data_IF_419804458969
#
_entry.id   IF_419804458969
#
_cell.length_a   1.000
_cell.length_b   1.000
_cell.length_c   1.000
_cell.angle_alpha   90.00
_cell.angle_beta   90.00
_cell.angle_gamma   90.00
#
_symmetry.space_group_name_H-M   'P 1'
#
loop_
_entity.id
_entity.type
_entity.pdbx_description
1 polymer ?
#
# COMPACT_ATOMS: atom_id res chain seq x y z
N UNK A 1 5.90 -49.01 -22.61
CA UNK A 1 5.43 -48.44 -21.31
C UNK A 1 4.95 -47.26 -21.66
N UNK A 2 4.15 -46.33 -21.39
CA UNK A 2 3.97 -44.74 -22.12
C UNK A 2 3.60 -44.41 -20.77
N UNK A 3 5.21 -43.19 -20.85
CA UNK A 3 4.98 -42.46 -19.71
C UNK A 3 3.93 -41.66 -19.75
N UNK A 4 3.12 -41.35 -18.49
CA UNK A 4 2.41 -40.32 -18.27
C UNK A 4 2.62 -39.14 -17.48
N UNK A 5 2.37 -38.20 -17.62
CA UNK A 5 2.68 -36.74 -16.70
C UNK A 5 1.41 -37.19 -15.94
N UNK A 6 2.07 -37.47 -14.35
CA UNK A 6 0.72 -37.43 -13.70
C UNK A 6 1.64 -36.24 -11.95
N UNK A 7 0.59 -36.09 -11.56
CA UNK A 7 0.74 -34.79 -10.11
C UNK A 7 2.04 -35.87 -8.99
N UNK A 8 2.97 -35.11 -8.97
CA UNK A 8 3.67 -35.80 -7.74
C UNK A 8 2.89 -36.38 -6.37
N UNK A 9 3.30 -37.44 -5.76
CA UNK A 9 2.22 -37.86 -4.32
C UNK A 9 2.40 -37.06 -3.43
N UNK A 10 1.42 -36.76 -2.78
CA UNK A 10 1.43 -35.88 -1.43
C UNK A 10 2.50 -35.79 -0.52
N UNK A 11 2.90 -37.08 -0.38
CA UNK A 11 4.13 -36.93 0.65
C UNK A 11 5.66 -36.51 -0.30
N UNK A 12 5.79 -36.22 -0.87
CA UNK A 12 7.13 -35.68 -1.67
C UNK A 12 6.81 -34.66 -1.57
N UNK A 13 5.56 -33.79 -1.85
CA UNK A 13 5.06 -32.44 -1.50
C UNK A 13 5.62 -31.93 -0.19
N UNK A 14 4.92 -32.73 0.87
CA UNK A 14 5.07 -32.72 1.90
C UNK A 14 6.66 -32.57 2.35
N UNK A 15 7.40 -33.47 1.92
CA UNK A 15 8.91 -33.65 2.67
C UNK A 15 9.42 -32.47 1.74
N UNK A 16 9.53 -31.99 0.70
CA UNK A 16 9.76 -30.69 0.01
C UNK A 16 9.63 -29.19 1.15
N UNK A 17 8.40 -29.23 1.07
CA UNK A 17 7.79 -28.29 2.60
C UNK A 17 8.08 -28.16 3.62
N UNK A 18 8.88 -29.38 4.36
CA UNK A 18 8.75 -29.53 5.45
C UNK A 18 10.23 -29.51 5.46
N UNK A 19 10.57 -29.83 4.49
CA UNK A 19 12.41 -29.52 4.35
C UNK A 19 12.99 -28.21 4.92
N UNK A 20 12.45 -27.52 5.28
CA UNK A 20 12.78 -25.83 5.31
C UNK A 20 14.02 -25.63 4.88
N UNK A 21 14.83 -25.15 5.71
CA UNK A 21 16.43 -24.57 4.88
C UNK A 21 17.45 -25.12 3.93
N UNK A 22 16.77 -26.44 4.18
CA UNK A 22 17.36 -27.80 3.31
C UNK A 22 16.65 -28.01 1.92
N UNK A 23 15.52 -26.63 1.53
CA UNK A 23 15.05 -27.06 0.47
C UNK A 23 15.78 -26.57 -0.89
N UNK A 24 15.69 -27.00 -2.77
CA UNK A 24 16.29 -26.41 -2.83
C UNK A 24 15.76 -24.94 -3.97
N UNK A 25 14.47 -24.43 -3.58
CA UNK A 25 13.92 -23.86 -4.09
C UNK A 25 14.63 -22.09 -3.00
N UNK A 26 14.80 -20.73 -3.88
CA UNK A 26 15.05 -19.77 -3.29
C UNK A 26 14.08 -19.17 -2.82
N UNK A 27 14.37 -18.44 -1.29
CA UNK A 27 13.70 -17.78 -0.50
C UNK A 27 12.73 -16.80 -1.28
N UNK A 28 11.21 -16.46 -0.88
CA UNK A 28 10.71 -15.52 -1.71
C UNK A 28 10.31 -14.88 -0.53
N UNK A 29 10.04 -13.15 -0.83
CA UNK A 29 9.47 -12.74 0.51
C UNK A 29 8.59 -12.02 -0.19
N UNK A 30 8.40 -11.62 -1.34
CA UNK A 30 6.53 -11.22 -1.68
C UNK A 30 6.38 -11.56 -3.08
N UNK A 31 5.24 -11.25 -3.47
CA UNK A 31 5.50 -11.74 -4.96
C UNK A 31 4.68 -10.03 -5.45
N UNK A 32 4.44 -8.99 -6.69
CA UNK A 32 5.02 -8.49 -7.42
C UNK A 32 3.99 -8.34 -8.18
N UNK A 33 2.84 -7.60 -8.61
CA UNK A 33 2.08 -7.50 -10.05
C UNK A 33 2.50 -6.30 -10.90
N UNK A 34 3.72 -5.78 -10.73
CA UNK A 34 4.07 -4.64 -11.37
C UNK A 34 5.64 -4.65 -11.46
N UNK A 35 6.32 -3.92 -12.86
CA UNK A 35 7.66 -4.10 -12.64
C UNK A 35 8.67 -3.43 -10.72
N UNK A 36 9.34 -3.28 -10.77
CA UNK A 36 10.08 -2.82 -9.26
C UNK A 36 11.19 -2.02 -9.47
N UNK A 37 11.41 -0.86 -8.70
CA UNK A 37 12.69 0.08 -8.78
C UNK A 37 13.97 -0.52 -7.97
N UNK A 38 14.98 -0.17 -8.17
CA UNK A 38 16.12 -0.37 -8.03
C UNK A 38 16.41 0.87 -7.44
N UNK A 39 17.91 -0.24 -6.69
CA UNK A 39 18.37 1.28 -5.65
C UNK A 39 18.96 2.33 -6.18
N UNK A 40 19.91 1.91 -7.59
CA UNK A 40 20.25 3.33 -8.71
C UNK A 40 19.07 3.73 -9.38
N UNK A 41 17.70 3.48 -9.32
CA UNK A 41 16.82 4.08 -9.69
C UNK A 41 16.45 3.44 -11.02
N UNK A 42 16.77 2.23 -11.97
CA UNK A 42 16.54 1.68 -12.64
C UNK A 42 15.60 0.81 -12.69
N UNK A 43 14.66 0.79 -13.10
CA UNK A 43 13.39 0.00 -13.08
C UNK A 43 13.74 -1.41 -13.73
N UNK A 44 13.59 -2.72 -13.14
CA UNK A 44 13.59 -3.87 -13.61
C UNK A 44 12.01 -4.06 -14.29
N UNK A 45 12.02 -4.63 -15.55
CA UNK A 45 10.90 -4.60 -16.13
C UNK A 45 10.56 -5.94 -15.92
N UNK A 46 11.54 -7.15 -16.04
CA UNK A 46 11.46 -8.66 -16.28
C UNK A 46 10.94 -9.18 -15.12
N UNK A 47 9.89 -10.18 -16.15
CA UNK A 47 8.90 -10.86 -14.76
C UNK A 47 9.77 -11.66 -14.16
N UNK A 48 9.36 -12.88 -13.49
CA UNK A 48 9.70 -13.78 -12.68
C UNK A 48 10.54 -13.59 -11.39
N UNK A 49 11.16 -14.47 -10.75
CA UNK A 49 11.92 -14.44 -9.95
C UNK A 49 13.36 -13.61 -9.77
N UNK A 50 13.25 -12.60 -9.10
CA UNK A 50 14.62 -11.63 -8.71
C UNK A 50 15.36 -12.05 -7.53
N UNK A 51 16.49 -12.54 -7.81
CA UNK A 51 17.95 -13.26 -6.23
C UNK A 51 18.02 -11.85 -5.87
N UNK A 52 18.16 -10.82 -6.42
CA UNK A 52 18.33 -9.71 -5.49
C UNK A 52 17.62 -9.18 -4.25
N UNK A 53 16.51 -8.43 -4.93
CA UNK A 53 15.55 -8.96 -4.26
C UNK A 53 14.66 -9.77 -3.16
N UNK A 54 14.54 -10.74 -4.20
CA UNK A 54 13.98 -11.93 -3.42
C UNK A 54 12.73 -11.80 -3.69
N UNK A 55 11.84 -11.04 -4.38
CA UNK A 55 10.71 -10.61 -5.30
C UNK A 55 10.38 -11.83 -6.08
N UNK A 56 9.12 -11.35 -7.07
CA UNK A 56 8.81 -12.59 -7.57
C UNK A 56 7.86 -11.66 -8.95
N UNK A 57 8.50 -11.61 -9.62
CA UNK A 57 7.19 -10.28 -10.26
C UNK A 57 6.45 -11.42 -11.71
N UNK A 58 4.99 -11.43 -11.23
CA UNK A 58 3.61 -11.96 -11.97
C UNK A 58 3.07 -10.46 -12.71
N UNK A 59 3.50 -10.53 -14.02
CA UNK A 59 3.20 -9.41 -14.83
C UNK A 59 3.75 -9.22 -15.81
N UNK A 60 3.06 -8.90 -17.22
CA UNK A 60 3.83 -8.88 -18.58
C UNK A 60 4.50 -7.81 -18.66
N UNK A 61 5.44 -7.60 -18.94
CA UNK A 61 6.61 -6.33 -19.17
C UNK A 61 5.97 -5.09 -20.07
N UNK A 62 5.15 -5.76 -20.93
CA UNK A 62 4.91 -4.88 -22.60
C UNK A 62 3.47 -4.06 -21.71
N UNK A 63 3.26 -4.00 -20.89
CA UNK A 63 1.95 -3.00 -20.32
C UNK A 63 2.72 -2.42 -19.51
N UNK A 64 4.00 -1.85 -19.19
CA UNK A 64 4.61 -1.19 -18.48
C UNK A 64 5.89 -0.16 -19.57
N UNK A 65 5.51 1.06 -19.30
CA UNK A 65 6.42 1.72 -19.86
C UNK A 65 7.25 3.16 -19.06
N UNK A 66 8.34 2.78 -18.78
CA UNK A 66 9.11 3.44 -17.71
C UNK A 66 10.16 4.40 -18.85
N UNK A 67 10.53 5.54 -18.75
CA UNK A 67 11.63 5.98 -19.38
C UNK A 67 12.79 5.57 -18.67
N UNK A 68 14.36 5.07 -19.26
CA UNK A 68 15.41 4.48 -18.93
C UNK A 68 16.06 5.60 -17.65
N UNK A 69 16.02 6.55 -18.33
CA UNK A 69 16.67 7.63 -17.37
C UNK A 69 15.78 8.84 -17.25
N UNK A 70 14.66 8.92 -16.06
CA UNK A 70 13.62 9.79 -16.08
C UNK A 70 14.14 10.76 -15.52
N UNK A 71 14.08 11.66 -15.88
CA UNK A 71 14.40 13.68 -15.86
C UNK A 71 13.01 13.83 -14.22
N UNK A 72 13.79 14.88 -14.16
CA UNK A 72 12.31 15.22 -13.33
C UNK A 72 11.25 16.19 -13.76
N UNK A 73 11.39 16.84 -15.06
CA UNK A 73 10.31 16.85 -15.93
C UNK A 73 9.42 15.69 -16.36
N UNK A 74 10.10 14.28 -16.60
CA UNK A 74 9.31 13.28 -16.57
C UNK A 74 8.44 13.10 -15.19
N UNK A 75 9.08 13.01 -14.37
CA UNK A 75 8.15 13.14 -12.93
C UNK A 75 7.38 13.83 -12.54
N UNK A 76 7.02 15.41 -13.08
CA UNK A 76 6.11 16.00 -12.98
C UNK A 76 5.10 15.93 -13.94
N UNK A 77 5.34 15.52 -15.14
CA UNK A 77 4.24 14.69 -16.24
C UNK A 77 3.40 13.48 -15.24
N UNK A 78 4.70 12.48 -15.06
CA UNK A 78 3.80 11.65 -14.36
C UNK A 78 3.31 11.86 -13.33
N UNK A 79 3.26 12.60 -12.30
CA UNK A 79 2.93 13.41 -11.01
C UNK A 79 1.13 14.03 -10.99
N UNK A 80 1.02 14.65 -12.44
CA UNK A 80 0.13 15.21 -13.17
C UNK A 80 -0.78 14.61 -14.05
N UNK A 81 -0.05 13.22 -14.16
CA UNK A 81 -1.19 12.12 -14.65
C UNK A 81 -1.95 11.36 -13.72
N UNK A 82 -1.44 11.27 -12.28
CA UNK A 82 -1.80 10.56 -11.72
C UNK A 82 -2.44 11.72 -10.45
N UNK A 83 -2.75 12.57 -10.55
CA UNK A 83 -3.38 13.91 -9.62
C UNK A 83 -4.54 14.43 -10.36
N UNK A 84 -4.75 14.10 -12.04
CA UNK A 84 -5.42 13.85 -12.73
C UNK A 84 -6.82 12.82 -12.78
N UNK A 85 -6.43 11.74 -12.51
CA UNK A 85 -7.52 10.67 -11.27
C UNK A 85 -7.95 11.41 -10.15
N UNK A 86 -7.00 11.91 -9.22
CA UNK A 86 -7.73 12.61 -7.88
C UNK A 86 -8.17 13.71 -8.02
N UNK A 87 -8.59 14.54 -9.17
CA UNK A 87 -9.60 16.07 -9.43
C UNK A 87 -10.71 15.82 -8.69
N UNK A 88 -11.44 14.93 -8.84
CA UNK A 88 -12.60 14.96 -8.52
C UNK A 88 -13.34 14.78 -6.92
N UNK A 89 -12.14 14.45 -6.15
CA UNK A 89 -12.28 13.84 -4.97
C UNK A 89 -11.84 15.05 -3.96
N UNK A 90 -13.23 15.51 -3.51
CA UNK A 90 -13.46 16.57 -2.27
C UNK A 90 -12.13 16.35 -0.92
N UNK A 91 -11.01 16.78 -1.40
CA UNK A 91 -9.66 16.55 -0.15
C UNK A 91 -9.83 18.27 0.42
N UNK A 92 -9.78 17.98 1.71
CA UNK A 92 -9.98 19.13 2.57
C UNK A 92 -8.83 20.09 2.38
N UNK A 93 -7.65 19.24 2.51
CA UNK A 93 -6.37 20.42 2.17
C UNK A 93 -5.66 20.04 0.65
N UNK A 94 -4.45 20.39 0.08
CA UNK A 94 -3.77 19.66 -0.14
C UNK A 94 -2.70 19.21 -0.32
N UNK A 95 -2.37 18.58 1.39
CA UNK A 95 -1.42 17.66 2.10
C UNK A 95 -2.41 16.46 2.09
N UNK A 96 -4.11 16.43 2.02
CA UNK A 96 -4.72 14.77 1.77
C UNK A 96 -4.55 14.96 0.77
N UNK A 97 -4.53 15.61 -0.52
CA UNK A 97 -4.10 15.03 -2.02
C UNK A 97 -2.99 14.35 -2.31
N UNK A 98 -1.68 14.88 -1.35
CA UNK A 98 -0.56 14.71 -1.58
C UNK A 98 -0.39 13.22 -0.57
N UNK A 99 -1.26 13.19 0.11
CA UNK A 99 -1.20 11.45 1.34
C UNK A 99 -1.93 11.02 0.16
N UNK A 100 -3.07 10.86 0.00
CA UNK A 100 -3.50 9.80 -1.59
C UNK A 100 -2.49 9.63 -2.55
N UNK A 101 -1.81 10.45 -3.50
CA UNK A 101 -0.49 10.33 -4.12
C UNK A 101 0.35 9.17 -3.25
N UNK A 102 0.88 9.76 -2.33
CA UNK A 102 1.40 8.82 -1.77
C UNK A 102 1.23 7.20 -1.10
N UNK A 103 -0.18 7.15 -0.90
CA UNK A 103 -0.76 5.72 -0.65
C UNK A 103 -0.47 5.02 -2.39
N UNK A 104 -0.90 5.89 -3.30
CA UNK A 104 -0.82 4.96 -4.85
C UNK A 104 0.84 5.06 -4.84
N UNK A 105 1.97 5.70 -4.81
CA UNK A 105 3.08 5.19 -4.66
C UNK A 105 3.61 4.01 -3.89
N UNK A 106 3.01 3.65 -2.31
CA UNK A 106 2.84 2.80 -1.83
C UNK A 106 2.46 1.93 -1.81
N UNK A 107 1.47 1.58 -2.59
CA UNK A 107 0.40 0.68 -3.74
C UNK A 107 1.70 -0.10 -4.70
N UNK A 108 1.94 0.87 -5.35
CA UNK A 108 3.02 -0.05 -6.44
C UNK A 108 4.15 -0.39 -6.34
N UNK A 109 4.77 0.33 -4.58
CA UNK A 109 6.15 -0.22 -4.76
C UNK A 109 5.91 -1.12 -2.83
N UNK A 110 4.83 -2.00 -2.36
CA UNK A 110 4.32 -2.38 -1.22
C UNK A 110 5.41 -3.31 -1.01
N UNK A 111 5.38 -4.40 -2.05
CA UNK A 111 5.99 -5.17 -2.12
C UNK A 111 7.48 -5.21 -1.87
N UNK A 112 8.32 -4.04 -2.59
CA UNK A 112 9.75 -3.97 -1.97
C UNK A 112 10.13 -3.11 -0.43
N UNK A 113 8.95 -2.25 -0.06
CA UNK A 113 9.15 -1.60 1.37
C UNK A 113 9.21 -2.85 2.37
N UNK A 114 9.99 -2.70 3.04
CA UNK A 114 9.88 -3.56 4.36
C UNK A 114 8.99 -3.55 5.23
N UNK A 115 8.37 -2.41 5.66
CA UNK A 115 7.64 -1.89 6.19
C UNK A 115 6.78 -0.57 5.74
N UNK A 116 5.70 -0.32 5.67
CA UNK A 116 4.93 1.00 5.97
C UNK A 116 3.64 1.44 6.06
N UNK A 117 3.01 2.73 6.34
CA UNK A 117 1.86 2.84 7.65
C UNK A 117 0.66 2.61 6.90
N UNK A 118 -0.67 1.77 7.66
CA UNK A 118 -1.88 1.78 6.91
C UNK A 118 -2.34 3.34 6.56
N UNK A 119 -3.28 3.35 5.96
CA UNK A 119 -4.06 4.80 5.00
C UNK A 119 -5.47 4.72 5.34
N UNK A 120 -5.97 5.51 6.31
CA UNK A 120 -7.23 5.86 6.54
C UNK A 120 -8.11 7.15 5.43
N UNK A 121 -9.09 6.78 4.98
CA UNK A 121 -9.64 7.77 4.44
C UNK A 121 -10.84 8.13 5.01
N UNK A 122 -10.64 9.47 5.72
CA UNK A 122 -11.71 9.96 5.92
C UNK A 122 -12.70 11.18 6.11
N UNK A 123 -14.21 11.40 6.06
CA UNK A 123 -15.17 12.02 6.05
C UNK A 123 -16.18 12.39 6.80
N UNK A 124 -16.44 13.22 7.04
CA UNK A 124 -17.59 13.47 7.91
C UNK A 124 -19.43 13.01 7.73
N UNK A 125 -19.07 13.32 6.12
CA UNK A 125 -20.77 12.72 5.36
C UNK A 125 -20.76 11.57 4.98
N UNK A 126 -21.64 10.60 4.55
CA UNK A 126 -22.13 9.63 4.06
C UNK A 126 -21.64 10.01 2.59
N UNK A 127 -21.25 8.89 1.35
CA UNK A 127 -21.59 9.14 -0.20
C UNK A 127 -20.46 10.41 -0.57
N UNK A 128 -19.04 10.41 0.63
CA UNK A 128 -18.35 11.26 0.04
C UNK A 128 -17.12 11.12 -0.48
N UNK A 129 -17.38 9.68 -1.16
CA UNK A 129 -16.51 9.00 -1.96
C UNK A 129 -14.83 8.22 -1.57
N UNK A 130 -15.16 8.17 -0.36
CA UNK A 130 -14.30 7.44 0.74
C UNK A 130 -13.90 6.39 0.13
N UNK A 131 -14.67 5.35 0.10
CA UNK A 131 -14.56 3.55 -0.56
C UNK A 131 -14.17 3.71 -2.01
N UNK A 132 -14.34 4.65 -2.33
CA UNK A 132 -14.10 4.65 -4.24
C UNK A 132 -12.59 5.35 -4.23
N UNK A 133 -12.15 6.36 -3.20
CA UNK A 133 -11.15 6.33 -3.30
C UNK A 133 -9.87 5.16 -2.68
N UNK A 134 -10.30 4.61 -1.43
CA UNK A 134 -9.69 3.05 -1.50
C UNK A 134 -9.39 2.09 -2.46
N UNK A 135 -10.57 2.30 -2.49
CA UNK A 135 -10.73 1.33 -4.12
C UNK A 135 -9.53 1.66 -5.13
N UNK A 136 -9.83 2.98 -5.78
CA UNK A 136 -8.77 3.47 -6.59
C UNK A 136 -7.13 2.81 -6.04
N UNK A 137 -7.20 3.12 -4.94
CA UNK A 137 -5.61 3.14 -4.57
C UNK A 137 -5.25 1.73 -4.63
N UNK A 138 -6.31 0.83 -4.47
CA UNK A 138 -5.96 -0.70 -4.51
C UNK A 138 -5.97 -1.14 -6.01
N UNK A 139 -6.18 -0.58 -6.62
CA UNK A 139 -6.00 -0.86 -8.19
C UNK A 139 -4.25 -0.82 -8.33
N UNK A 140 -3.64 0.40 -8.00
CA UNK A 140 -2.47 0.47 -8.08
C UNK A 140 -1.36 -0.62 -7.54
N UNK A 141 -1.93 -1.22 -6.29
CA UNK A 141 -1.28 -2.78 -5.71
C UNK A 141 -1.10 -4.16 -6.74
N UNK A 142 -2.92 -3.89 -6.84
CA UNK A 142 -3.07 -5.19 -8.02
C UNK A 142 -4.23 -5.27 -8.85
N UNK A 143 -3.96 -5.28 -10.12
CA UNK A 143 -5.20 -5.41 -11.25
C UNK A 143 -6.86 -5.47 -10.86
N UNK A 144 -6.97 -6.34 -9.84
CA UNK A 144 -7.66 -7.37 -9.59
C UNK A 144 -8.87 -6.46 -8.22
N UNK A 145 -10.33 -6.91 -8.53
CA UNK A 145 -11.01 -6.33 -7.73
C UNK A 145 -10.57 -7.29 -5.85
N UNK A 146 -10.78 -6.50 -5.06
CA UNK A 146 -10.42 -6.13 -3.91
C UNK A 146 -11.50 -6.49 -3.09
N UNK A 147 -11.82 -7.55 -2.22
CA UNK A 147 -12.68 -7.44 -0.92
C UNK A 147 -12.60 -6.63 0.46
N UNK A 148 -13.47 -6.10 0.96
CA UNK A 148 -13.15 -5.32 1.95
C UNK A 148 -13.58 -6.35 3.43
N UNK A 149 -12.96 -6.29 4.10
CA UNK A 149 -13.33 -6.62 5.83
C UNK A 149 -13.92 -5.95 6.50
N UNK A 150 -14.44 -6.13 7.65
CA UNK A 150 -14.90 -5.87 8.90
C UNK A 150 -13.65 -5.35 9.45
N UNK A 151 -13.52 -4.41 10.03
CA UNK A 151 -12.48 -3.66 10.99
C UNK A 151 -12.86 -4.43 12.53
N UNK A 152 -11.68 -5.22 13.01
CA UNK A 152 -12.03 -6.16 14.48
C UNK A 152 -12.51 -5.09 15.53
N UNK A 153 -12.84 -5.89 16.55
CA UNK A 153 -13.19 -4.90 17.76
C UNK A 153 -12.73 -4.84 18.93
N UNK A 154 -11.92 -6.01 18.96
CA UNK A 154 -10.28 -6.66 19.85
C UNK A 154 -9.64 -6.79 19.77
N UNK A 155 -8.33 -7.71 20.24
CA UNK A 155 -6.88 -7.63 20.11
C UNK A 155 -7.35 -9.33 19.46
N UNK A 156 -7.70 -9.98 20.30
CA UNK A 156 -8.14 -11.66 20.30
C UNK A 156 -8.81 -11.90 18.55
N UNK A 157 -9.48 -10.98 18.09
CA UNK A 157 -10.10 -11.21 16.72
C UNK A 157 -9.20 -10.64 15.92
N UNK A 158 -8.60 -9.77 16.11
CA UNK A 158 -7.94 -8.56 15.23
C UNK A 158 -6.58 -9.56 14.52
N UNK A 159 -5.90 -10.65 15.58
CA UNK A 159 -5.03 -11.15 15.67
C UNK A 159 -5.37 -12.68 14.98
N UNK A 160 -6.48 -13.01 15.01
CA UNK A 160 -7.41 -14.02 13.92
C UNK A 160 -7.32 -13.54 12.54
N UNK A 161 -8.21 -12.70 12.66
CA UNK A 161 -8.26 -11.71 11.74
C UNK A 161 -7.31 -11.58 10.35
N UNK A 162 -5.85 -10.64 11.30
CA UNK A 162 -5.00 -10.50 10.47
C UNK A 162 -4.12 -12.06 9.54
N UNK A 163 -3.57 -13.06 11.04
CA UNK A 163 -3.38 -14.00 10.52
C UNK A 163 -3.77 -14.71 9.13
N UNK A 164 -5.32 -14.42 8.72
CA UNK A 164 -6.34 -15.08 8.07
C UNK A 164 -6.30 -14.15 6.53
N UNK A 165 -6.03 -13.28 6.76
CA UNK A 165 -6.01 -12.28 5.82
C UNK A 165 -4.56 -11.78 4.88
N UNK A 166 -3.48 -12.53 6.08
CA UNK A 166 -2.14 -12.21 5.58
C UNK A 166 -1.55 -13.53 4.90
N UNK A 167 -2.26 -14.71 5.04
CA UNK A 167 -1.77 -15.83 4.92
C UNK A 167 -1.69 -16.17 3.38
N UNK A 168 -2.62 -15.71 2.44
CA UNK A 168 -2.61 -15.69 1.06
C UNK A 168 -1.66 -14.73 0.22
N UNK A 169 -0.69 -13.89 1.16
CA UNK A 169 0.28 -12.74 0.93
C UNK A 169 -0.47 -11.33 -0.28
N UNK A 170 -1.76 -11.37 0.36
CA UNK A 170 -2.06 -10.33 -0.80
C UNK A 170 -2.09 -9.22 -0.72
N UNK A 171 -2.02 -8.29 -1.98
CA UNK A 171 -0.94 -7.13 -2.39
C UNK A 171 -1.82 -6.01 -1.37
N UNK A 172 -3.30 -6.11 -1.07
CA UNK A 172 -3.62 -5.10 -0.30
C UNK A 172 -4.71 -5.80 0.71
N UNK A 173 -4.91 -5.35 1.53
CA UNK A 173 -6.10 -5.54 2.86
C UNK A 173 -6.83 -4.11 2.88
N UNK A 174 -8.05 -4.45 3.03
CA UNK A 174 -9.38 -3.37 2.69
C UNK A 174 -10.07 -3.04 4.56
N UNK A 175 -9.90 -2.24 4.92
CA UNK A 175 -11.14 -2.46 5.73
C UNK A 175 -11.50 -1.14 5.52
N UNK A 176 -13.01 -1.21 5.41
CA UNK A 176 -14.06 -0.49 4.92
C UNK A 176 -15.27 0.18 5.71
N UNK A 177 -16.22 1.39 5.43
CA UNK A 177 -17.03 1.73 6.17
C UNK A 177 -16.39 1.45 7.94
N UNK A 178 -15.57 1.82 8.57
CA UNK A 178 -15.18 1.76 10.16
C UNK A 178 -16.44 2.52 11.09
N UNK A 179 -16.88 2.02 11.71
CA UNK A 179 -17.59 2.10 12.52
C UNK A 179 -17.21 2.88 14.17
N UNK A 180 -16.03 3.14 14.03
CA UNK A 180 -15.19 2.95 15.62
C UNK A 180 -13.49 3.95 15.15
N UNK A 181 -13.22 4.38 16.22
CA UNK A 181 -11.81 4.60 16.11
C UNK A 181 -10.72 3.57 15.35
N UNK A 182 -9.22 3.73 15.11
CA UNK A 182 -8.39 2.59 15.22
C UNK A 182 -7.49 2.75 16.20
N UNK A 183 -8.22 1.52 16.81
CA UNK A 183 -7.31 1.52 18.09
C UNK A 183 -5.85 0.51 18.46
N UNK A 184 -4.98 0.98 19.05
CA UNK A 184 -4.05 0.24 19.09
C UNK A 184 -3.43 -1.37 19.68
N UNK A 185 -4.63 -1.90 18.28
CA UNK A 185 -4.37 -3.86 18.92
C UNK A 185 -2.89 -4.35 18.56
N UNK A 186 -2.44 -4.85 19.14
CA UNK A 186 -0.90 -5.43 18.94
C UNK A 186 -0.35 -5.99 17.47
N UNK A 187 -1.94 -7.10 17.35
CA UNK A 187 -1.36 -7.48 16.10
C UNK A 187 -0.85 -6.78 15.04
N UNK A 188 -1.80 -5.65 14.82
CA UNK A 188 -2.15 -4.29 13.79
C UNK A 188 -0.72 -3.67 13.63
N UNK A 189 -0.39 -3.20 15.27
CA UNK A 189 0.83 -2.64 15.16
C UNK A 189 1.99 -3.42 15.43
N UNK A 190 1.95 -4.44 15.39
CA UNK A 190 3.10 -5.85 14.80
C UNK A 190 3.47 -5.73 13.42
N UNK A 191 1.72 -5.55 12.80
CA UNK A 191 1.87 -5.94 11.26
C UNK A 191 2.25 -4.24 10.58
N UNK A 192 2.27 -3.24 11.22
CA UNK A 192 2.66 -2.55 10.69
C UNK A 192 4.04 -1.72 10.84
N UNK A 193 4.62 -2.57 11.98
CA UNK A 193 6.39 -2.27 11.90
C UNK A 193 7.32 -3.29 11.85
N UNK A 194 6.60 -4.30 11.81
CA UNK A 194 7.84 -5.94 11.43
C UNK A 194 7.52 -6.18 10.49
N UNK A 195 8.39 -7.07 9.46
CA UNK A 195 8.57 -6.90 8.31
C UNK A 195 7.39 -8.79 8.04
N UNK A 196 7.96 -9.54 9.06
CA UNK A 196 7.25 -10.69 8.83
C UNK A 196 6.39 -10.72 10.54
N UNK A 197 5.60 -11.50 10.52
CA UNK A 197 5.01 -11.80 12.39
C UNK A 197 4.83 -13.54 12.24
N UNK A 198 5.01 -13.88 13.17
CA UNK A 198 4.92 -15.12 13.65
C UNK A 198 3.13 -15.29 14.23
N UNK A 199 2.47 -16.26 13.58
CA UNK A 199 1.01 -16.15 14.22
C UNK A 199 0.63 -18.07 13.89
N UNK A 200 -0.66 -18.35 14.55
CA UNK A 200 -1.09 -19.83 14.93
C UNK A 200 -2.22 -19.87 13.90
N UNK A 201 -1.87 -20.92 12.72
CA UNK A 201 -3.37 -21.08 12.00
C UNK A 201 -3.94 -21.42 12.82
N UNK A 202 -5.53 -21.24 12.58
CA UNK A 202 -6.51 -21.32 12.83
C UNK A 202 -7.14 -23.60 12.61
N UNK A 203 -7.37 -23.71 13.60
CA UNK A 203 -7.52 -25.55 13.13
C UNK A 203 -5.91 -25.91 13.13
N UNK A 204 -4.93 -25.76 12.72
CA UNK A 204 -4.01 -26.69 12.93
C UNK A 204 -2.71 -25.93 14.20
N UNK A 205 -1.90 -27.08 14.70
CA UNK A 205 -1.28 -27.13 15.64
C UNK A 205 0.23 -26.27 15.47
N UNK A 206 0.17 -25.47 14.00
CA UNK A 206 1.16 -24.74 13.57
C UNK A 206 1.27 -23.20 14.12
N UNK A 207 2.87 -22.85 14.10
CA UNK A 207 2.87 -21.86 13.55
C UNK A 207 3.56 -21.73 12.94
N UNK A 208 3.34 -19.99 12.18
CA UNK A 208 3.89 -20.18 10.45
C UNK A 208 4.26 -18.39 10.83
N UNK A 209 4.91 -18.55 9.65
CA UNK A 209 5.35 -16.67 9.69
C UNK A 209 4.99 -16.05 8.40
N UNK A 210 4.71 -14.97 8.50
CA UNK A 210 3.74 -14.49 7.30
C UNK A 210 4.44 -13.19 7.15
N UNK A 211 4.90 -12.96 5.99
CA UNK A 211 5.05 -11.53 5.45
C UNK A 211 4.05 -10.49 5.69
N UNK A 212 4.43 -9.24 6.03
CA UNK A 212 3.78 -7.87 6.23
C UNK A 212 3.74 -7.02 5.24
N UNK A 213 4.55 -7.33 3.46
CA UNK A 213 4.46 -6.81 2.67
C UNK A 213 3.17 -6.29 2.14
N UNK A 214 2.21 -5.92 3.04
CA UNK A 214 0.67 -5.90 2.34
C UNK A 214 0.14 -4.51 2.36
N UNK A 215 -0.40 -3.75 1.57
CA UNK A 215 -0.69 -2.28 1.82
C UNK A 215 -2.14 -2.47 2.71
N UNK A 216 -1.83 -1.54 3.90
CA UNK A 216 -3.80 -1.71 4.48
C UNK A 216 -4.04 -0.21 4.39
N UNK A 217 -5.53 -0.44 3.91
CA UNK A 217 -6.55 0.43 3.93
C UNK A 217 -7.62 0.56 4.62
N UNK A 218 -7.70 2.11 5.41
CA UNK A 218 -9.00 1.55 5.73
C UNK A 218 -9.80 3.21 5.24
N UNK A 219 -11.56 3.10 5.33
CA UNK A 219 -12.01 4.29 5.46
C UNK A 219 -13.29 4.06 6.19
N UNK A 220 -13.59 5.86 6.75
CA UNK A 220 -14.52 5.55 7.83
C UNK A 220 -14.87 6.78 7.91
N UNK A 221 -16.55 7.17 8.46
CA UNK A 221 -17.19 8.23 9.22
C UNK A 221 -16.78 8.91 10.24
N UNK A 222 -16.17 9.98 10.28
CA UNK A 222 -15.67 10.83 12.10
C UNK A 222 -14.85 9.74 12.86
N UNK A 223 -14.24 8.98 12.32
CA UNK A 223 -13.28 7.97 12.52
C UNK A 223 -12.03 8.15 12.72
N UNK A 224 -11.04 7.70 13.21
CA UNK A 224 -9.48 7.91 13.09
C UNK A 224 -8.27 7.22 14.04
N UNK A 225 -7.07 7.24 13.82
CA UNK A 225 -6.12 6.74 14.16
C UNK A 225 -6.12 7.36 15.65
N UNK A 226 -6.61 6.52 16.57
CA UNK A 226 -5.78 7.10 18.19
C UNK A 226 -4.65 6.37 19.25
N UNK A 227 -4.24 7.37 19.66
CA UNK A 227 -3.30 6.53 20.51
C UNK A 227 -1.89 6.16 19.92
N UNK A 228 -1.54 5.30 19.96
CA UNK A 228 -0.38 4.37 19.37
C UNK A 228 -0.46 4.47 18.16
N UNK A 229 -1.74 4.66 17.06
CA UNK A 229 -2.08 4.39 16.04
C UNK A 229 -1.36 5.73 15.59
N UNK A 230 -1.88 6.80 16.00
CA UNK A 230 -1.45 7.96 15.64
C UNK A 230 -0.24 8.17 14.42
N UNK A 231 0.93 7.47 14.54
CA UNK A 231 2.02 7.75 14.02
C UNK A 231 2.12 6.27 13.18
N UNK A 232 0.94 5.65 13.14
CA UNK A 232 1.41 4.59 12.05
C UNK A 232 0.48 4.49 10.92
N UNK A 233 -0.62 5.44 11.20
CA UNK A 233 -1.61 5.80 9.83
C UNK A 233 -1.27 6.79 9.32
N UNK A 234 -1.36 7.26 8.29
CA UNK A 234 -1.48 8.32 7.34
C UNK A 234 -2.85 8.69 7.21
N UNK A 235 -3.52 9.23 7.50
CA UNK A 235 -4.88 10.11 7.63
C UNK A 235 -5.51 10.92 6.18
N UNK A 236 -5.96 10.81 5.36
CA UNK A 236 -6.33 11.51 3.87
C UNK A 236 -7.58 11.92 4.39
N UNK A 237 -8.57 13.35 4.30
CA UNK A 237 -9.43 13.63 4.96
C UNK A 237 -10.67 13.91 3.01
N UNK A 238 -11.77 13.90 3.27
CA UNK A 238 -12.32 14.50 2.47
C UNK A 238 -13.41 15.74 3.27
N UNK A 239 -13.54 16.48 2.32
CA UNK A 239 -14.54 17.12 2.92
C UNK A 239 -15.58 18.13 1.79
N UNK A 240 -16.66 17.06 1.42
CA UNK A 240 -17.45 17.87 0.76
C UNK A 240 -18.00 18.52 1.06
N UNK A 241 -18.36 19.63 -0.20
CA UNK A 241 -18.75 21.34 -0.02
C UNK A 241 -21.04 21.21 -0.10
N UNK A 242 -21.14 19.82 -0.28
CA UNK A 242 -22.34 19.37 -1.03
C UNK A 242 -23.05 18.94 0.29
N UNK A 243 -23.95 19.14 0.78
CA UNK A 243 -25.00 18.67 1.85
C UNK A 243 -25.38 17.36 2.07
N UNK A 244 -25.25 17.11 0.72
CA UNK A 244 -26.36 15.46 -0.16
C UNK A 244 -24.54 15.14 -1.17
N UNK A 245 -23.87 14.63 -0.55
CA UNK A 245 -22.73 13.98 -1.82
C UNK A 245 -22.81 13.12 -2.62
N UNK A 246 -23.84 12.03 -1.93
CA UNK A 246 -24.74 10.81 -2.92
C UNK A 246 -24.96 11.40 -4.17
N UNK A 247 -25.79 12.74 -4.32
CA UNK A 247 -26.00 13.32 -5.24
C UNK A 247 -25.10 13.69 -6.04
N UNK A 248 -23.94 13.93 -6.07
CA UNK A 248 -22.94 14.56 -6.59
C UNK A 248 -23.11 13.69 -8.79
N UNK A 249 -22.87 14.49 -9.64
CA UNK A 249 -22.24 14.02 -10.54
C UNK A 249 -20.80 14.13 -10.77
N UNK A 250 -20.54 13.10 -11.44
CA UNK A 250 -19.01 12.99 -11.83
C UNK A 250 -18.48 12.58 -13.00
N UNK A 251 -17.65 13.55 -13.95
CA UNK A 251 -17.12 13.91 -15.04
C UNK A 251 -16.89 12.33 -15.59
N UNK A 252 -16.11 11.54 -14.45
CA UNK A 252 -15.35 10.33 -14.80
C UNK A 252 -16.57 8.96 -14.13
N UNK A 253 -17.59 8.64 -14.54
CA UNK A 253 -18.62 7.90 -13.40
C UNK A 253 -17.48 5.98 -13.79
N UNK A 254 -16.86 5.97 -14.48
CA UNK A 254 -16.48 4.72 -14.60
C UNK A 254 -14.96 5.04 -14.25
N UNK A 255 -14.43 5.74 -13.78
CA UNK A 255 -12.80 6.07 -13.66
C UNK A 255 -12.31 4.81 -12.91
N UNK A 256 -12.30 3.91 -12.10
CA UNK A 256 -12.25 2.68 -11.27
C UNK A 256 -11.92 1.76 -12.46
N UNK A 257 -12.89 1.31 -13.64
CA UNK A 257 -12.38 0.76 -15.02
C UNK A 257 -11.87 1.54 -15.80
N UNK A 258 -11.50 2.24 -15.89
CA UNK A 258 -10.73 3.37 -16.45
C UNK A 258 -9.21 3.38 -16.25
N UNK A 259 -8.72 3.34 -14.69
CA UNK A 259 -7.93 2.78 -14.35
C UNK A 259 -6.68 1.33 -14.38
N UNK A 260 -8.33 0.58 -14.29
CA UNK A 260 -7.59 -0.72 -14.10
C UNK A 260 -8.03 -1.29 -15.83
N UNK A 261 -8.52 -0.87 -16.94
CA UNK A 261 -7.84 -0.69 -18.27
C UNK A 261 -6.64 -0.42 -18.36
N UNK A 262 -6.49 0.87 -18.01
CA UNK A 262 -4.79 1.56 -18.74
C UNK A 262 -3.87 1.60 -16.92
N UNK A 263 -3.94 0.45 -16.33
CA UNK A 263 -3.08 0.07 -15.36
C UNK A 263 -1.92 0.75 -14.97
N UNK A 264 -0.94 -0.34 -16.29
CA UNK A 264 0.00 -0.09 -16.44
C UNK A 264 0.77 1.24 -16.70
N UNK A 265 -0.23 2.04 -17.74
CA UNK A 265 0.19 3.61 -17.82
C UNK A 265 0.23 4.26 -16.18
N UNK A 266 -0.22 4.23 -15.41
CA UNK A 266 -0.48 4.91 -14.30
C UNK A 266 0.26 4.24 -13.27
N UNK A 267 1.10 2.95 -13.36
CA UNK A 267 1.77 2.64 -12.64
C UNK A 267 3.08 3.13 -13.15
N UNK A 268 3.30 3.02 -14.53
CA UNK A 268 4.79 3.49 -14.71
C UNK A 268 4.59 4.99 -14.49
N UNK A 269 3.61 5.89 -14.41
CA UNK A 269 3.69 7.33 -13.41
C UNK A 269 4.27 7.14 -12.41
N UNK A 270 3.59 6.39 -11.43
CA UNK A 270 4.05 6.29 -10.24
C UNK A 270 5.81 5.59 -9.74
N UNK A 271 5.77 4.58 -11.18
CA UNK A 271 7.31 4.43 -10.99
C UNK A 271 8.60 5.24 -11.61
N UNK A 272 8.07 6.23 -12.74
CA UNK A 272 8.46 7.42 -13.27
C UNK A 272 9.33 8.35 -12.15
N UNK A 273 7.98 8.58 -10.97
CA UNK A 273 8.59 9.61 -10.23
C UNK A 273 9.41 9.32 -9.18
N UNK A 274 9.49 7.82 -8.47
CA UNK A 274 10.52 6.91 -7.62
C UNK A 274 11.84 7.25 -8.51
N UNK A 275 11.62 6.25 -9.52
CA UNK A 275 13.37 6.46 -10.48
C UNK A 275 14.06 7.61 -10.77
N UNK A 276 12.85 8.52 -10.84
CA UNK A 276 13.52 10.40 -11.13
C UNK A 276 14.09 10.66 -9.80
N UNK A 277 13.42 10.68 -8.49
CA UNK A 277 13.90 10.98 -7.65
C UNK A 277 15.26 10.73 -6.82
N UNK A 278 15.44 9.02 -7.10
CA UNK A 278 16.40 8.30 -7.01
C UNK A 278 17.33 8.88 -7.63
N UNK A 279 17.38 8.78 -9.36
CA UNK A 279 18.68 9.26 -10.19
C UNK A 279 18.45 10.81 -9.73
N UNK A 280 18.23 11.34 -9.72
CA UNK A 280 18.61 12.79 -8.73
C UNK A 280 19.58 13.31 -7.57
N UNK A 281 19.57 11.62 -7.09
CA UNK A 281 20.37 11.74 -5.79
C UNK A 281 19.95 12.04 -4.45
N UNK A 282 18.55 11.41 -4.84
CA UNK A 282 17.32 11.37 -3.62
C UNK A 282 17.41 12.45 -2.46
N UNK A 283 17.35 14.32 -3.15
CA UNK A 283 17.72 15.08 -2.35
C UNK A 283 16.07 15.19 -1.27
N UNK A 284 16.94 15.34 0.16
CA UNK A 284 15.93 15.32 1.18
C UNK A 284 15.53 16.92 1.41
N UNK A 285 14.49 17.23 1.84
CA UNK A 285 14.44 18.62 2.81
C UNK A 285 14.99 18.20 3.73
N UNK A 286 15.88 19.41 4.72
CA UNK A 286 16.52 19.39 5.74
C UNK A 286 15.18 20.09 6.70
N UNK A 287 15.14 19.82 8.10
CA UNK A 287 13.69 20.28 9.54
C UNK A 287 12.29 19.50 8.53
N UNK A 288 12.57 18.59 7.82
CA UNK A 288 11.34 17.55 7.91
C UNK A 288 11.14 16.87 9.47
N UNK A 289 9.97 16.53 10.07
CA UNK A 289 9.70 15.70 10.62
C UNK A 289 9.71 14.23 10.46
N UNK A 290 10.35 13.63 11.54
CA UNK A 290 11.20 12.00 10.83
C UNK A 290 9.66 11.26 11.46
N UNK A 291 9.33 10.54 10.39
CA UNK A 291 8.19 9.12 10.98
C UNK A 291 9.99 7.95 10.96
N UNK A 292 10.29 7.64 12.13
CA UNK A 292 11.46 7.00 12.51
C UNK A 292 11.00 5.26 11.96
N UNK A 293 9.99 4.73 12.00
CA UNK A 293 9.89 3.43 11.65
C UNK A 293 9.16 3.22 10.53
N UNK A 294 8.93 4.85 9.20
CA UNK A 294 9.04 4.33 8.11
C UNK A 294 10.09 5.15 7.15
N UNK A 295 10.99 5.18 7.73
CA UNK A 295 12.24 5.69 7.10
C UNK A 295 12.57 5.49 5.45
N UNK A 296 12.07 4.19 5.16
CA UNK A 296 12.15 3.80 3.91
C UNK A 296 10.74 4.12 3.22
N UNK A 297 9.76 4.14 3.52
CA UNK A 297 8.85 4.46 2.88
C UNK A 297 8.86 6.25 2.74
N UNK A 298 9.32 6.65 3.81
CA UNK A 298 9.14 8.15 3.79
C UNK A 298 10.35 8.87 2.41
N UNK A 299 11.49 7.97 2.28
CA UNK A 299 12.42 8.02 1.26
C UNK A 299 11.83 7.86 -0.32
N UNK A 300 10.86 6.57 -0.33
CA UNK A 300 10.13 6.48 -1.87
C UNK A 300 9.22 6.91 -1.97
N UNK A 301 7.91 7.32 -0.92
CA UNK A 301 7.23 7.99 -1.31
C UNK A 301 6.69 9.20 -0.68
N UNK A 302 7.06 9.74 0.10
CA UNK A 302 7.03 11.24 0.82
C UNK A 302 8.44 11.96 -0.18
N UNK A 303 9.51 11.93 0.23
CA UNK A 303 10.55 12.79 -0.36
C UNK A 303 10.40 12.76 -1.83
N UNK A 304 9.66 12.40 -2.86
CA UNK A 304 9.76 12.45 -4.09
C UNK A 304 8.57 13.36 -4.32
N UNK A 305 7.62 13.15 -3.44
CA UNK A 305 6.49 14.16 -3.43
C UNK A 305 6.83 15.95 -3.29
N UNK A 306 7.44 16.12 -2.24
CA UNK A 306 7.93 17.13 -1.64
C UNK A 306 9.32 17.94 -2.43
N UNK A 307 10.16 16.70 -3.24
CA UNK A 307 11.44 17.46 -4.64
C UNK A 307 10.47 17.95 -5.64
N UNK A 308 9.12 17.64 -5.60
CA UNK A 308 8.10 17.87 -6.53
C UNK A 308 7.53 18.89 -6.47
N UNK A 309 7.43 19.60 -5.32
CA UNK A 309 6.73 20.97 -4.40
C UNK A 309 5.36 20.19 -3.96
N UNK A 310 5.38 19.25 -4.07
CA UNK A 310 3.69 19.20 -3.11
C UNK A 310 3.75 18.72 -1.37
N UNK A 311 2.78 19.45 -0.88
CA UNK A 311 2.60 19.45 0.71
C UNK A 311 2.87 18.31 1.16
N UNK A 312 3.65 18.27 1.99
CA UNK A 312 3.94 16.87 2.88
C UNK A 312 2.85 15.77 2.78
N UNK A 313 2.86 14.59 2.58
CA UNK A 313 1.87 13.84 2.50
C UNK A 313 1.88 13.39 3.97
N UNK A 314 2.64 13.42 5.28
CA UNK A 314 2.48 13.00 6.23
C UNK A 314 2.39 14.37 7.55
N UNK A 315 1.75 15.48 6.64
CA UNK A 315 1.22 16.62 7.52
C UNK A 315 0.49 16.21 8.70
N UNK A 316 -0.34 15.28 8.59
CA UNK A 316 -1.71 15.49 9.15
C UNK A 316 -1.14 14.05 10.25
N UNK A 317 -0.35 13.36 9.73
CA UNK A 317 0.19 12.38 11.08
C UNK A 317 0.48 13.09 12.53
N UNK A 318 1.54 14.06 12.07
CA UNK A 318 1.98 15.14 13.20
C UNK A 318 1.04 16.24 13.78
N UNK A 319 0.08 16.49 13.14
CA UNK A 319 -1.66 17.05 13.50
C UNK A 319 -2.24 16.37 14.18
N UNK A 320 -2.66 15.23 14.34
CA UNK A 320 -3.30 14.18 14.82
C UNK A 320 -2.75 13.85 16.12
N UNK A 321 -1.01 13.70 15.85
CA UNK A 321 -0.30 13.29 17.20
C UNK A 321 -0.54 14.35 18.18
N UNK A 322 -0.77 15.58 17.34
CA UNK A 322 -0.67 16.81 18.46
C UNK A 322 -1.77 16.72 19.34
N UNK A 323 -2.77 16.44 18.33
CA UNK A 323 -4.06 16.41 19.07
C UNK A 323 -4.54 15.33 19.52
N UNK A 324 -3.87 14.45 20.25
CA UNK A 324 -4.39 13.31 20.98
C UNK A 324 -4.28 13.57 22.38
N UNK A 325 -5.19 13.27 23.21
CA UNK A 325 -6.04 13.87 24.34
C UNK A 325 -4.47 12.80 25.30
N UNK A 326 -4.63 11.92 25.16
CA UNK A 326 -3.62 10.99 25.71
C UNK A 326 -2.40 11.37 25.60
N UNK A 327 -2.07 11.82 24.97
CA UNK A 327 -0.72 12.37 24.57
C UNK A 327 0.27 12.76 26.20
N UNK A 328 -0.79 13.44 26.91
CA UNK A 328 0.10 13.83 28.55
C UNK A 328 -0.27 12.65 29.48
N UNK A 329 -0.84 11.83 29.31
CA UNK A 329 -0.60 10.56 30.33
C UNK A 329 0.93 9.42 30.26
#
# INVERSE_FOLDING_TARGET
KQMSVCDPPTKYLQAILEGGNHTPLPELIGITRQPSVKEDGAIRTESGYDPETKLYGDFKASDFTVPEAPTKEDAERALNGIEALLKEFPFEEEGDRSAAVAAILTAVIRAQLRVAPMFHVRAHLPGSGKSYLTYLIAIFATGDDVGASNFPTNDEECQKLLISLLLPAPPVIMFDNLTTDIFPHKSLCMVLTEPVVSGRILGASRVTELSTRTLILSSGNNVGPIRDMTRRVVPIYLNPTEELPVTRQYKRPELLEEVKKQRGKYVSCALTIIAAWIRAGSPKTPSLRTLNSYSQWSDLCRYPLLWLGRPDPAQRVFEVMTEDPEREQ
#
